data_IF_752728643400
#
_entry.id   IF_752728643400
#
_cell.length_a   1.000
_cell.length_b   1.000
_cell.length_c   1.000
_cell.angle_alpha   90.00
_cell.angle_beta   90.00
_cell.angle_gamma   90.00
#
_symmetry.space_group_name_H-M   'P 1'
#
loop_
_entity.id
_entity.type
_entity.pdbx_description
1 polymer ?
#
# COMPACT_ATOMS: atom_id res chain seq x y z
N UNK A 1 -54.86 -4.52 19.69
CA UNK A 1 -54.14 -6.07 19.82
C UNK A 1 -53.19 -5.71 18.36
N UNK A 2 -52.11 -5.08 17.62
CA UNK A 2 -51.39 -5.22 16.67
C UNK A 2 -50.50 -3.82 16.21
N UNK A 3 -50.51 -2.95 16.72
CA UNK A 3 -49.34 -2.03 16.36
C UNK A 3 -48.31 -1.49 17.23
N UNK A 4 -48.06 -2.07 18.19
CA UNK A 4 -46.53 -2.39 19.07
C UNK A 4 -45.70 -3.34 18.16
N UNK A 5 -46.14 -4.61 17.80
CA UNK A 5 -45.44 -5.41 17.12
C UNK A 5 -44.55 -5.08 16.28
N UNK A 6 -45.46 -4.29 15.23
CA UNK A 6 -44.71 -3.65 13.80
C UNK A 6 -43.73 -2.66 13.76
N UNK A 7 -43.50 -1.89 15.05
CA UNK A 7 -42.45 -0.56 15.05
C UNK A 7 -40.91 -1.78 15.39
N UNK A 8 -41.24 -2.93 16.76
CA UNK A 8 -39.86 -3.43 16.71
C UNK A 8 -39.42 -4.45 16.01
N UNK A 9 -40.02 -4.72 14.60
CA UNK A 9 -39.78 -5.44 13.10
C UNK A 9 -39.35 -4.65 12.50
N UNK A 10 -39.39 -3.27 12.71
CA UNK A 10 -38.63 -2.04 11.55
C UNK A 10 -37.28 -1.30 12.34
N UNK A 11 -37.55 -1.15 13.67
CA UNK A 11 -35.76 -1.14 14.53
C UNK A 11 -35.07 -2.50 14.06
N UNK A 12 -35.13 -3.97 14.09
CA UNK A 12 -34.21 -4.70 13.49
C UNK A 12 -33.79 -5.04 12.34
N UNK A 13 -34.57 -4.78 11.39
CA UNK A 13 -34.18 -4.43 9.97
C UNK A 13 -33.13 -3.08 9.47
N UNK A 14 -33.32 -1.84 10.40
CA UNK A 14 -32.36 -1.01 10.26
C UNK A 14 -30.87 -1.24 10.67
N UNK A 15 -30.74 -1.93 11.42
CA UNK A 15 -29.50 -2.55 12.39
C UNK A 15 -28.83 -3.19 11.71
N UNK A 16 -29.64 -4.09 10.66
CA UNK A 16 -28.64 -4.84 9.78
C UNK A 16 -27.53 -4.49 8.50
N UNK A 17 -28.39 -3.36 8.07
CA UNK A 17 -27.99 -2.44 7.05
C UNK A 17 -26.74 -1.60 7.23
N UNK A 18 -26.51 -1.53 8.71
CA UNK A 18 -25.45 -0.34 9.09
C UNK A 18 -24.50 -1.67 9.10
N UNK A 19 -24.48 -2.70 9.17
CA UNK A 19 -22.60 -3.11 9.77
C UNK A 19 -21.98 -3.19 8.29
N UNK A 20 -23.10 -3.57 7.03
CA UNK A 20 -22.66 -3.73 5.83
C UNK A 20 -21.60 -2.97 4.89
N UNK A 21 -21.25 -1.46 5.81
CA UNK A 21 -20.50 -0.59 5.30
C UNK A 21 -19.01 0.20 5.90
N UNK A 22 -19.29 -1.18 6.83
CA UNK A 22 -17.30 -0.75 7.55
C UNK A 22 -16.41 -1.32 6.85
N UNK A 23 -16.71 -2.37 6.04
CA UNK A 23 -15.73 -3.21 5.32
C UNK A 23 -14.65 -2.61 3.67
N UNK A 24 -15.09 -1.34 3.47
CA UNK A 24 -14.53 -0.71 2.11
C UNK A 24 -13.99 0.06 2.08
N UNK A 25 -13.90 0.79 3.05
CA UNK A 25 -12.93 2.48 3.16
C UNK A 25 -11.62 2.09 2.77
N UNK A 26 -11.10 1.42 3.31
CA UNK A 26 -9.89 0.86 3.21
C UNK A 26 -9.60 0.23 1.81
N UNK A 27 -9.75 -0.67 1.31
CA UNK A 27 -9.69 -0.99 -0.06
C UNK A 27 -9.14 0.07 -1.24
N UNK A 28 -10.07 1.29 -0.93
CA UNK A 28 -9.28 2.43 -2.09
C UNK A 28 -8.96 3.24 -2.63
N UNK A 29 -8.05 3.03 -1.96
CA UNK A 29 -5.52 3.53 -2.12
C UNK A 29 -5.55 3.44 -3.31
N UNK A 30 -5.96 1.92 -3.38
CA UNK A 30 -5.27 1.17 -4.87
C UNK A 30 -6.28 0.86 -6.17
N UNK A 31 -7.00 0.88 -5.57
CA UNK A 31 -8.21 0.33 -6.90
C UNK A 31 -8.02 1.25 -8.18
N UNK A 32 -7.99 2.81 -8.19
CA UNK A 32 -7.28 3.03 -9.59
C UNK A 32 -6.19 2.40 -10.47
N UNK A 33 -5.38 1.87 -9.42
CA UNK A 33 -4.21 0.88 -10.30
C UNK A 33 -4.72 0.19 -11.33
N UNK A 34 -5.90 -0.51 -11.20
CA UNK A 34 -6.64 -1.66 -12.11
C UNK A 34 -6.49 -1.34 -13.44
N UNK A 35 -7.27 0.11 -13.45
CA UNK A 35 -7.55 0.92 -14.60
C UNK A 35 -6.42 1.73 -15.08
N UNK A 36 -5.60 2.08 -14.10
CA UNK A 36 -4.48 3.20 -14.89
C UNK A 36 -3.37 2.20 -15.21
N UNK A 37 -2.89 0.98 -14.81
CA UNK A 37 -2.39 0.09 -15.30
C UNK A 37 -2.61 -0.93 -16.41
N UNK A 38 -3.71 -1.00 -16.52
CA UNK A 38 -4.77 -1.84 -17.84
C UNK A 38 -4.60 -3.15 -17.10
N UNK A 39 -4.38 -3.42 -15.59
CA UNK A 39 -3.92 -5.18 -15.27
C UNK A 39 -5.24 -5.98 -15.73
N UNK A 40 -4.93 -6.53 -16.01
CA UNK A 40 -6.12 -7.84 -16.69
C UNK A 40 -5.88 -9.14 -14.79
N UNK A 41 -7.26 -9.59 -14.87
CA UNK A 41 -7.74 -10.01 -13.23
C UNK A 41 -6.51 -10.81 -12.68
N UNK A 42 -5.85 -11.90 -13.13
CA UNK A 42 -5.05 -12.11 -12.63
C UNK A 42 -3.71 -11.27 -11.79
N UNK A 43 -3.50 -10.63 -12.64
CA UNK A 43 -2.56 -9.33 -12.34
C UNK A 43 -3.22 -8.17 -11.41
N UNK A 44 -4.25 -8.19 -11.11
CA UNK A 44 -5.01 -7.64 -10.15
C UNK A 44 -5.36 -8.23 -8.73
N UNK A 45 -5.58 -9.31 -8.87
CA UNK A 45 -5.79 -10.45 -7.63
C UNK A 45 -4.20 -10.25 -7.22
N UNK A 46 -3.41 -10.52 -7.60
CA UNK A 46 -1.99 -10.30 -7.43
C UNK A 46 -1.90 -8.92 -6.38
N UNK A 47 -1.72 -8.02 -7.56
CA UNK A 47 -1.38 -6.55 -6.80
C UNK A 47 -2.59 -6.52 -5.47
N UNK A 48 -3.68 -6.85 -5.40
CA UNK A 48 -4.68 -6.48 -4.13
C UNK A 48 -4.67 -6.86 -3.42
N UNK A 49 -3.80 -8.72 -3.12
CA UNK A 49 -3.34 -9.26 -2.67
C UNK A 49 -1.64 -8.91 -1.72
N UNK A 50 -0.95 -8.06 -2.41
CA UNK A 50 0.16 -7.18 -1.90
C UNK A 50 -0.27 -6.07 -1.03
N UNK A 51 -0.89 -5.23 -1.64
CA UNK A 51 -1.31 -4.15 -0.78
C UNK A 51 -2.12 -4.64 0.80
N UNK A 52 -3.11 -5.53 0.37
CA UNK A 52 -3.50 -5.61 1.96
C UNK A 52 -2.53 -6.29 2.81
N UNK A 53 -1.72 -7.05 2.00
CA UNK A 53 -0.87 -8.05 2.92
C UNK A 53 0.43 -6.95 3.74
N UNK A 54 1.11 -5.99 2.91
CA UNK A 54 1.55 -4.58 3.06
C UNK A 54 0.73 -3.56 4.04
N UNK A 55 -0.44 -3.04 3.95
CA UNK A 55 -1.10 -2.88 4.76
C UNK A 55 -1.36 -2.96 6.21
N UNK A 56 -1.70 -4.68 6.22
CA UNK A 56 -1.58 -5.13 7.66
C UNK A 56 -0.58 -5.12 8.45
N UNK A 57 1.24 -5.51 7.50
CA UNK A 57 1.84 -4.90 8.33
C UNK A 57 2.78 -3.59 8.50
N UNK A 58 2.16 -3.00 7.90
CA UNK A 58 2.06 -1.63 8.22
C UNK A 58 0.82 -0.90 9.53
N UNK A 59 -0.16 -1.69 9.45
CA UNK A 59 -0.81 -1.41 10.94
C UNK A 59 -0.19 -1.54 11.84
N UNK A 60 0.29 -2.87 11.70
CA UNK A 60 0.92 -3.52 12.95
C UNK A 60 2.50 -2.43 13.39
N UNK A 61 3.15 -1.73 12.52
CA UNK A 61 3.90 -0.74 12.87
C UNK A 61 3.50 0.51 13.48
N UNK A 62 2.39 0.78 13.44
CA UNK A 62 2.10 1.88 13.28
C UNK A 62 1.46 1.45 15.15
N UNK A 63 0.92 0.51 15.24
CA UNK A 63 0.19 -0.21 16.82
C UNK A 63 1.51 -0.27 17.80
N UNK A 64 2.69 -0.89 17.29
CA UNK A 64 4.31 -1.09 17.82
C UNK A 64 5.02 0.57 17.94
N UNK A 65 4.82 1.49 16.93
CA UNK A 65 5.46 2.83 17.30
C UNK A 65 4.64 3.70 18.30
N UNK A 66 2.92 3.58 18.33
CA UNK A 66 2.11 3.90 19.26
C UNK A 66 2.28 3.29 21.09
N UNK A 67 2.69 2.22 21.19
CA UNK A 67 3.04 1.56 21.91
C UNK A 67 4.28 1.94 22.67
N UNK A 68 5.39 2.22 21.66
CA UNK A 68 6.40 2.59 22.82
C UNK A 68 6.68 4.26 22.99
N UNK A 69 5.73 5.15 22.32
CA UNK A 69 5.73 6.39 22.06
C UNK A 69 5.12 6.73 23.57
N UNK A 70 4.14 5.39 24.50
CA UNK A 70 3.60 5.25 25.69
C UNK A 70 3.89 4.74 26.25
N UNK A 71 4.68 3.59 26.48
CA UNK A 71 5.57 2.59 27.10
C UNK A 71 6.84 3.47 27.53
N UNK A 72 7.88 3.74 26.58
CA UNK A 72 9.22 4.29 26.84
C UNK A 72 9.35 5.86 27.13
N UNK A 73 9.98 5.48 28.49
CA UNK A 73 10.25 7.06 29.43
C UNK A 73 11.31 7.56 29.00
N UNK A 74 12.44 6.61 28.68
CA UNK A 74 13.99 7.18 27.80
C UNK A 74 13.65 7.74 26.46
N UNK A 75 14.14 9.38 26.03
CA UNK A 75 13.44 9.82 25.10
C UNK A 75 14.24 9.11 23.74
N UNK A 76 15.76 9.08 24.13
CA UNK A 76 16.77 8.29 23.24
C UNK A 76 16.31 7.16 22.74
N UNK A 77 16.17 6.04 23.83
CA UNK A 77 15.76 4.78 23.54
C UNK A 77 13.88 4.68 22.43
N UNK A 78 13.46 5.33 22.97
CA UNK A 78 12.08 5.60 22.10
C UNK A 78 12.46 6.41 21.04
N UNK A 79 13.10 7.57 20.38
CA UNK A 79 13.27 8.03 19.53
C UNK A 79 14.28 7.14 18.51
N UNK A 80 14.92 6.05 19.05
CA UNK A 80 15.93 5.10 18.29
C UNK A 80 15.42 4.23 17.84
N UNK A 81 14.14 3.61 18.62
CA UNK A 81 12.97 2.63 18.52
C UNK A 81 12.32 2.59 17.62
N UNK A 82 11.54 4.17 17.18
CA UNK A 82 10.43 4.44 16.27
C UNK A 82 11.38 4.72 15.05
N UNK A 83 12.46 5.50 15.21
CA UNK A 83 13.14 5.25 14.00
C UNK A 83 13.90 3.69 13.06
N UNK A 84 13.72 2.56 13.80
CA UNK A 84 13.94 1.40 13.27
C UNK A 84 12.60 0.91 12.63
N UNK A 85 11.44 1.40 13.02
CA UNK A 85 10.46 1.18 12.79
C UNK A 85 9.89 1.61 11.53
N UNK A 86 10.53 2.63 11.81
CA UNK A 86 10.09 3.56 10.19
C UNK A 86 10.60 2.96 8.73
N UNK A 87 12.40 2.30 9.08
CA UNK A 87 12.87 1.37 8.35
C UNK A 87 12.70 0.65 7.92
N UNK A 88 11.71 -0.22 9.00
CA UNK A 88 10.72 -1.34 8.40
C UNK A 88 9.55 -1.35 7.68
N UNK A 89 8.80 0.18 7.89
CA UNK A 89 7.59 0.34 7.43
C UNK A 89 8.45 0.70 5.42
N UNK A 90 9.28 1.25 5.46
CA UNK A 90 9.83 1.57 4.31
C UNK A 90 10.05 0.38 3.31
N UNK A 91 11.30 -0.98 3.92
CA UNK A 91 11.11 -1.94 3.73
C UNK A 91 9.90 -2.70 2.93
N UNK A 92 8.74 -2.70 3.83
CA UNK A 92 7.38 -3.42 3.57
C UNK A 92 7.03 -3.01 2.20
N UNK A 93 7.13 -1.63 2.05
CA UNK A 93 6.89 -0.84 0.78
C UNK A 93 7.73 -0.92 0.05
N UNK A 94 8.89 -1.31 0.00
CA UNK A 94 10.11 -1.43 -1.26
C UNK A 94 9.71 -3.02 -1.82
N UNK A 95 9.46 -4.05 -0.55
CA UNK A 95 8.75 -5.16 -0.59
C UNK A 95 8.21 -5.76 -1.90
N UNK A 96 6.88 -4.83 -1.38
CA UNK A 96 5.23 -4.92 -1.99
C UNK A 96 5.98 -4.64 -3.41
N UNK A 97 6.27 -3.02 -3.90
CA UNK A 97 6.63 -2.44 -5.10
C UNK A 97 7.33 -3.51 -5.69
N UNK A 98 8.53 -4.03 -5.43
CA UNK A 98 9.41 -5.04 -5.97
C UNK A 98 8.80 -6.13 -6.63
N UNK A 99 7.62 -6.77 -5.32
CA UNK A 99 6.97 -7.90 -5.62
C UNK A 99 6.02 -7.68 -6.89
N UNK A 100 4.90 -6.58 -6.83
CA UNK A 100 4.52 -5.91 -8.10
C UNK A 100 4.89 -5.50 -9.41
N UNK A 101 5.94 -4.88 -9.45
CA UNK A 101 6.86 -4.97 -10.57
C UNK A 101 7.18 -6.07 -11.72
N UNK A 102 7.11 -7.44 -10.71
CA UNK A 102 7.76 -8.70 -11.06
C UNK A 102 6.85 -9.56 -11.93
N UNK A 103 5.88 -8.63 -12.00
CA UNK A 103 4.70 -9.35 -12.57
C UNK A 103 3.77 -8.39 -13.78
N UNK A 104 4.58 -7.46 -13.66
CA UNK A 104 3.71 -6.33 -15.16
C UNK A 104 4.96 -6.45 -15.88
N UNK A 105 4.10 -6.33 -17.41
CA UNK A 105 4.52 -5.70 -18.51
C UNK A 105 5.85 -4.17 -18.34
N UNK A 106 7.06 -4.47 -19.10
CA UNK A 106 7.70 -3.09 -19.23
C UNK A 106 6.80 -1.96 -19.18
N UNK A 107 5.85 -1.73 -20.28
CA UNK A 107 5.03 -0.47 -19.97
C UNK A 107 4.51 -0.39 -18.71
N UNK A 108 3.55 -1.45 -18.13
CA UNK A 108 2.73 -1.32 -16.58
C UNK A 108 4.02 -0.82 -15.41
N UNK A 109 4.92 -1.39 -15.79
CA UNK A 109 6.57 -0.89 -14.67
C UNK A 109 6.63 0.55 -14.54
N UNK A 110 6.71 1.04 -15.51
CA UNK A 110 7.00 2.37 -16.31
C UNK A 110 5.62 3.51 -15.25
N UNK A 111 4.91 2.74 -15.86
CA UNK A 111 3.53 3.82 -15.24
C UNK A 111 3.55 3.26 -13.62
N UNK A 112 3.27 2.37 -13.04
CA UNK A 112 3.47 1.68 -11.88
C UNK A 112 4.51 2.93 -11.08
N UNK A 113 5.50 2.88 -11.74
CA UNK A 113 6.94 3.70 -10.74
C UNK A 113 6.57 5.09 -10.87
N UNK A 114 5.79 5.65 -11.73
CA UNK A 114 5.07 7.12 -12.00
C UNK A 114 4.16 7.20 -10.85
N UNK A 115 3.29 6.49 -10.62
CA UNK A 115 2.28 6.04 -9.78
C UNK A 115 2.83 6.27 -8.25
N UNK A 116 4.04 5.17 -7.73
CA UNK A 116 4.41 4.91 -6.81
C UNK A 116 5.77 6.03 -6.23
N UNK A 117 5.89 6.55 -7.08
CA UNK A 117 6.89 7.86 -6.74
C UNK A 117 6.96 8.92 -7.63
N UNK A 118 6.10 9.82 -7.39
CA UNK A 118 5.69 10.93 -8.23
C UNK A 118 6.58 12.22 -7.86
N UNK A 119 7.28 11.93 -9.31
CA UNK A 119 8.47 12.97 -9.23
C UNK A 119 10.11 12.89 -9.08
N UNK A 120 9.76 11.70 -9.78
CA UNK A 120 11.07 10.86 -10.13
C UNK A 120 11.16 10.66 -11.70
N UNK A 121 11.58 10.96 -12.50
CA UNK A 121 11.47 11.41 -13.93
C UNK A 121 11.84 9.69 -14.15
N UNK A 122 10.75 9.13 -15.18
CA UNK A 122 10.72 7.73 -16.25
C UNK A 122 12.34 7.62 -16.58
N UNK A 123 12.96 7.00 -16.26
CA UNK A 123 14.29 6.79 -16.88
C UNK A 123 14.04 5.43 -18.09
N UNK A 124 13.27 6.09 -19.14
CA UNK A 124 13.25 5.24 -20.19
C UNK A 124 14.55 4.74 -20.85
N UNK A 125 15.21 3.70 -20.42
CA UNK A 125 16.24 2.92 -21.14
C UNK A 125 15.65 2.41 -22.50
N UNK A 126 15.81 3.27 -23.49
CA UNK A 126 15.69 3.04 -24.65
C UNK A 126 16.69 1.83 -25.28
N UNK A 127 16.57 0.68 -25.48
CA UNK A 127 17.53 -0.40 -26.06
C UNK A 127 18.16 -0.97 -25.11
N UNK A 128 17.90 -1.76 -25.56
CA UNK A 128 18.11 -3.91 -25.42
C UNK A 128 19.93 -3.80 -25.25
N UNK A 129 20.88 -2.47 -25.86
CA UNK A 129 22.18 -3.06 -26.17
C UNK A 129 22.96 -1.23 -25.23
N UNK A 130 22.75 -0.87 -24.23
CA UNK A 130 23.23 0.03 -23.91
C UNK A 130 24.17 -0.41 -22.54
N UNK A 131 25.70 0.05 -22.63
CA UNK A 131 26.72 -0.35 -21.95
C UNK A 131 26.19 0.15 -20.55
N UNK A 132 25.85 -0.80 -19.81
CA UNK A 132 25.51 -0.21 -18.30
C UNK A 132 26.46 0.71 -17.24
N UNK A 133 27.74 0.26 -17.80
CA UNK A 133 29.33 1.26 -17.33
C UNK A 133 29.10 2.69 -17.43
N UNK A 134 28.53 2.55 -19.04
CA UNK A 134 28.73 4.27 -19.62
C UNK A 134 27.36 4.73 -19.18
N UNK A 135 26.52 4.10 -19.09
CA UNK A 135 25.14 4.80 -18.97
C UNK A 135 24.83 6.02 -17.51
N UNK A 136 24.87 7.10 -17.90
CA UNK A 136 24.58 8.24 -16.81
C UNK A 136 23.55 7.77 -16.11
N UNK A 137 22.92 7.46 -16.35
CA UNK A 137 21.76 7.18 -15.34
C UNK A 137 21.27 5.65 -14.89
N UNK A 138 22.08 5.02 -15.17
CA UNK A 138 22.27 3.78 -14.71
C UNK A 138 23.36 3.54 -13.74
N UNK A 139 24.11 4.78 -13.34
CA UNK A 139 25.15 5.02 -12.31
C UNK A 139 24.70 5.71 -11.49
N UNK A 140 24.30 5.77 -10.11
CA UNK A 140 24.23 6.55 -9.13
C UNK A 140 25.26 7.11 -9.25
N UNK A 141 25.13 8.92 -9.64
CA UNK A 141 26.05 9.81 -8.96
C UNK A 141 26.13 9.77 -7.47
N UNK A 142 27.47 9.30 -7.15
CA UNK A 142 27.62 9.33 -5.81
C UNK A 142 27.84 10.78 -5.11
N UNK A 143 26.70 10.97 -4.07
CA UNK A 143 27.04 12.16 -3.33
C UNK A 143 28.12 13.01 -3.43
#
# INVERSE_FOLDING_TARGET
MSTRILIIFLCSLACTLANGQRASVDSVAWQPLKSALQLNDMQWTFVDSMYRSAEASLKNCDREINRIARTEADSTVRSSSIDAIKIKKQSIRDERDASIEWILTQEQRMAFRQYTQPGKPAVVHMGMNHDRASCTVCIPKSP
#
